data_IF_133509699379
#
_entry.id   IF_133509699379
#
_cell.length_a   1.000
_cell.length_b   1.000
_cell.length_c   1.000
_cell.angle_alpha   90.00
_cell.angle_beta   90.00
_cell.angle_gamma   90.00
#
_symmetry.space_group_name_H-M   'P 1'
#
loop_
_entity.id
_entity.type
_entity.pdbx_description
1 polymer ?
#
# COMPACT_ATOMS: atom_id res chain seq x y z
N UNK A 1 2.41 -4.74 -19.59
CA UNK A 1 1.88 -5.73 -17.96
C UNK A 1 2.64 -5.23 -16.84
N UNK A 2 1.48 -4.73 -16.19
CA UNK A 2 1.67 -4.35 -14.82
C UNK A 2 1.27 -5.53 -14.43
N UNK A 3 1.81 -6.28 -13.83
CA UNK A 3 1.42 -7.46 -12.72
C UNK A 3 0.50 -6.98 -12.04
N UNK A 4 -0.75 -7.53 -12.11
CA UNK A 4 -1.62 -8.06 -11.06
C UNK A 4 -0.87 -8.99 -9.91
N UNK A 5 0.26 -8.24 -9.08
CA UNK A 5 0.69 -8.78 -7.56
C UNK A 5 -0.04 -9.29 -7.18
N UNK A 6 -0.34 -10.95 -7.08
CA UNK A 6 -0.54 -11.28 -5.83
C UNK A 6 -0.27 -11.18 -4.79
N UNK A 7 -0.78 -9.80 -4.00
CA UNK A 7 -0.12 -9.36 -2.56
C UNK A 7 -0.84 -10.37 -1.25
N UNK A 8 -0.42 -11.62 -1.81
CA UNK A 8 -0.56 -12.73 -0.69
C UNK A 8 0.39 -12.52 -0.21
N UNK A 9 0.57 -13.56 1.26
CA UNK A 9 1.79 -13.80 2.14
C UNK A 9 2.65 -14.83 1.46
N UNK A 10 1.84 -16.03 0.78
CA UNK A 10 1.87 -17.00 -0.06
C UNK A 10 2.58 -16.40 -1.20
N UNK A 11 2.15 -15.72 -2.17
CA UNK A 11 3.11 -15.57 -3.00
C UNK A 11 4.40 -14.86 -3.18
N UNK A 12 4.45 -13.48 -2.04
CA UNK A 12 5.57 -13.26 -1.19
C UNK A 12 6.50 -14.34 -1.36
N UNK A 13 6.17 -15.07 -0.12
CA UNK A 13 7.25 -15.94 0.34
C UNK A 13 7.49 -17.26 -0.66
N UNK A 14 6.82 -17.41 -1.60
CA UNK A 14 7.35 -18.07 -3.03
C UNK A 14 8.42 -17.19 -3.67
N UNK A 15 7.99 -16.00 -3.71
CA UNK A 15 8.93 -14.86 -4.24
C UNK A 15 10.25 -15.05 -4.10
N UNK A 16 10.14 -14.65 -2.80
CA UNK A 16 11.46 -14.41 -1.28
C UNK A 16 12.37 -16.14 -1.36
N UNK A 17 11.76 -17.06 -1.86
CA UNK A 17 12.64 -18.82 -1.48
C UNK A 17 12.30 -18.94 -0.26
N UNK A 18 11.30 -18.67 -0.02
CA UNK A 18 10.72 -18.46 1.83
C UNK A 18 9.43 -19.44 1.78
N UNK A 19 9.50 -20.65 2.86
CA UNK A 19 8.14 -20.58 3.44
C UNK A 19 7.24 -19.50 4.05
N UNK A 20 5.90 -19.65 3.89
CA UNK A 20 4.97 -18.78 5.08
C UNK A 20 5.60 -18.22 6.30
N UNK A 21 5.82 -20.02 6.89
CA UNK A 21 5.93 -19.59 8.04
C UNK A 21 7.39 -19.14 8.31
N UNK A 22 8.43 -19.09 8.10
CA UNK A 22 9.70 -18.04 7.79
C UNK A 22 9.76 -16.92 7.82
N UNK A 23 8.59 -16.51 6.85
CA UNK A 23 8.52 -14.78 5.90
C UNK A 23 7.81 -14.92 7.46
N UNK A 24 6.52 -14.84 8.40
CA UNK A 24 5.80 -14.49 9.12
C UNK A 24 6.76 -14.34 10.92
N UNK A 25 7.79 -15.43 10.68
CA UNK A 25 8.97 -15.10 11.38
C UNK A 25 9.63 -14.16 11.41
N UNK A 26 10.20 -13.77 10.41
CA UNK A 26 11.31 -12.83 10.19
C UNK A 26 10.48 -11.74 10.07
N UNK A 27 8.95 -11.14 9.67
CA UNK A 27 8.17 -9.91 9.90
C UNK A 27 8.09 -9.69 11.39
N UNK A 28 7.45 -10.78 12.42
CA UNK A 28 7.91 -10.53 13.79
C UNK A 28 8.83 -10.18 14.28
N UNK A 29 10.03 -10.57 13.97
CA UNK A 29 11.48 -10.47 14.36
C UNK A 29 11.54 -9.02 14.27
N UNK A 30 11.17 -8.25 13.04
CA UNK A 30 11.22 -6.88 12.76
C UNK A 30 9.86 -6.21 13.23
N UNK A 31 9.23 -6.96 14.30
CA UNK A 31 7.84 -6.33 14.55
C UNK A 31 7.12 -5.33 13.72
N UNK A 32 6.61 -6.06 12.50
CA UNK A 32 5.86 -5.93 11.24
C UNK A 32 4.98 -7.32 11.31
N UNK A 33 4.24 -6.89 9.80
CA UNK A 33 3.03 -8.12 9.69
C UNK A 33 3.06 -7.99 8.10
N UNK A 34 2.91 -9.15 7.16
CA UNK A 34 2.73 -8.96 5.79
C UNK A 34 1.93 -7.84 5.29
N UNK A 35 0.68 -7.98 5.84
CA UNK A 35 -0.25 -7.04 5.46
C UNK A 35 0.18 -5.43 6.18
N UNK A 36 0.67 -5.47 7.45
CA UNK A 36 1.24 -3.86 7.65
C UNK A 36 2.54 -3.48 6.43
N UNK A 37 3.37 -4.40 6.06
CA UNK A 37 4.50 -4.39 4.66
C UNK A 37 3.44 -4.11 3.81
N UNK A 38 2.41 -4.78 2.74
CA UNK A 38 1.68 -4.23 1.94
C UNK A 38 0.74 -3.13 1.81
N UNK A 39 0.68 -2.78 3.19
CA UNK A 39 -0.13 -0.98 3.41
C UNK A 39 0.59 -0.80 2.99
N UNK A 40 2.48 -0.51 3.56
CA UNK A 40 3.61 0.74 3.59
C UNK A 40 3.63 0.50 1.87
N UNK A 41 3.86 -0.49 1.34
CA UNK A 41 3.91 -0.27 0.09
C UNK A 41 2.94 0.53 -1.20
N UNK A 42 1.64 0.05 -0.61
CA UNK A 42 0.82 0.83 -1.30
C UNK A 42 0.41 2.06 -0.96
N UNK A 43 1.06 2.42 0.71
CA UNK A 43 0.60 3.97 0.85
C UNK A 43 2.02 4.77 0.16
N UNK A 44 3.06 4.18 0.31
CA UNK A 44 4.40 4.75 -0.83
C UNK A 44 3.77 4.87 -1.95
N UNK A 45 3.51 4.28 -2.53
CA UNK A 45 2.96 4.49 -4.30
C UNK A 45 1.69 4.75 -4.30
N UNK A 46 0.56 5.15 -3.52
CA UNK A 46 -0.49 6.36 -3.47
C UNK A 46 -0.12 7.41 -3.27
N UNK A 47 0.71 7.88 -2.19
CA UNK A 47 1.61 8.85 -2.15
C UNK A 47 1.92 9.78 -3.49
N UNK A 48 3.12 8.83 -3.93
CA UNK A 48 3.63 9.28 -5.36
C UNK A 48 2.54 9.93 -5.96
N UNK A 49 2.03 8.58 -6.74
CA UNK A 49 0.43 9.05 -7.90
C UNK A 49 -0.65 9.97 -7.16
N UNK A 50 -0.36 10.45 -6.33
CA UNK A 50 -1.43 11.68 -5.55
C UNK A 50 -0.51 12.91 -5.76
N UNK A 51 1.22 13.07 -5.71
CA UNK A 51 1.77 13.84 -5.66
C UNK A 51 2.41 14.57 -7.03
N UNK A 52 2.72 13.17 -8.03
CA UNK A 52 3.31 13.23 -9.29
C UNK A 52 1.83 13.50 -10.69
N UNK A 53 0.56 13.67 -10.26
CA UNK A 53 -0.13 13.80 -11.26
C UNK A 53 -1.59 14.09 -10.78
N UNK A 54 -2.13 14.45 -11.98
CA UNK A 54 -4.14 14.83 -11.26
C UNK A 54 -4.65 13.63 -11.26
N UNK A 55 -4.29 12.64 -10.62
CA UNK A 55 -5.51 11.69 -10.93
C UNK A 55 -6.76 11.39 -10.46
N UNK A 56 -7.21 10.90 -10.11
CA UNK A 56 -8.96 11.27 -9.46
C UNK A 56 -8.40 10.34 -8.02
N UNK A 57 -8.94 10.55 -6.93
CA UNK A 57 -8.52 9.47 -6.08
C UNK A 57 -9.14 8.18 -6.33
N UNK A 58 -10.42 8.26 -7.23
CA UNK A 58 -10.32 6.61 -7.58
C UNK A 58 -9.54 5.83 -8.16
N UNK A 59 -9.17 7.12 -9.06
CA UNK A 59 -8.08 6.19 -10.46
C UNK A 59 -6.53 5.50 -9.92
N UNK A 60 -6.62 6.13 -8.72
CA UNK A 60 -5.22 6.15 -7.54
C UNK A 60 -5.58 4.86 -6.50
N UNK A 61 -6.79 4.94 -6.07
CA UNK A 61 -7.56 3.71 -5.54
C UNK A 61 -6.77 2.28 -6.69
N UNK A 62 -7.79 2.39 -7.82
CA UNK A 62 -7.90 1.66 -8.77
C UNK A 62 -5.96 0.80 -8.87
N UNK A 63 -5.30 2.18 -9.06
CA UNK A 63 -3.81 1.70 -9.42
C UNK A 63 -2.93 0.85 -8.21
N UNK A 64 -3.24 1.05 -6.66
CA UNK A 64 -3.27 0.86 -6.16
C UNK A 64 -3.40 -0.60 -5.02
N UNK A 65 -4.84 -0.95 -6.43
CA UNK A 65 -5.55 -2.78 -6.06
C UNK A 65 -6.42 -2.22 -4.89
N UNK A 66 -7.19 -1.02 -4.06
CA UNK A 66 -8.00 -0.41 -3.14
C UNK A 66 -9.07 -0.26 -3.65
N UNK A 67 -10.31 -0.13 -2.80
CA UNK A 67 -11.06 0.84 -3.13
C UNK A 67 -11.22 2.14 -3.03
N UNK A 68 -11.99 3.04 -2.99
CA UNK A 68 -11.86 4.26 -2.43
C UNK A 68 -12.02 4.64 -0.74
N UNK A 69 -12.69 3.79 -0.56
CA UNK A 69 -13.13 3.69 1.37
C UNK A 69 -11.76 3.01 1.48
N UNK A 70 -11.35 1.70 1.31
CA UNK A 70 -10.24 0.98 1.78
C UNK A 70 -9.03 2.05 1.57
N UNK A 71 -8.68 2.88 0.45
CA UNK A 71 -7.78 4.08 0.26
C UNK A 71 -7.88 5.09 1.86
N UNK A 72 -9.05 5.80 1.10
CA UNK A 72 -8.88 6.44 2.61
C UNK A 72 -8.83 6.23 3.97
N UNK A 73 -8.75 5.09 4.16
CA UNK A 73 -8.87 4.27 5.57
C UNK A 73 -7.26 4.37 5.58
N UNK A 74 -6.53 4.11 4.47
CA UNK A 74 -5.08 3.63 4.20
C UNK A 74 -4.36 5.34 4.96
N UNK A 75 -5.09 6.41 4.79
CA UNK A 75 -4.54 7.60 5.01
C UNK A 75 -4.95 8.08 6.04
N UNK A 76 -6.10 7.69 6.23
CA UNK A 76 -6.09 8.01 8.05
C UNK A 76 -5.45 7.67 9.20
N UNK A 77 -5.33 6.10 8.70
CA UNK A 77 -4.40 5.10 9.59
C UNK A 77 -2.99 5.45 9.39
N UNK A 78 -2.20 6.12 8.54
CA UNK A 78 -0.88 6.86 8.41
C UNK A 78 -0.44 7.79 7.81
N UNK A 79 -1.49 8.73 8.01
CA UNK A 79 -1.04 10.47 7.55
C UNK A 79 -2.12 11.31 8.24
N UNK A 80 -3.12 10.44 9.13
CA UNK A 80 -4.25 11.81 9.52
C UNK A 80 -5.22 12.32 8.82
N UNK A 81 -5.18 11.97 7.46
CA UNK A 81 -5.82 12.99 6.65
C UNK A 81 -6.64 12.17 5.43
N UNK A 82 -7.11 12.40 4.72
CA UNK A 82 -7.75 11.65 3.55
C UNK A 82 -6.97 11.91 2.55
N UNK A 83 -7.20 11.39 1.55
CA UNK A 83 -5.75 11.11 0.20
C UNK A 83 -6.17 12.55 -0.41
N UNK A 84 -7.42 13.36 -0.87
CA UNK A 84 -7.95 14.62 -1.33
C UNK A 84 -6.91 15.78 -0.01
N UNK A 85 -7.09 15.61 0.78
CA UNK A 85 -6.40 16.37 2.12
C UNK A 85 -4.75 16.49 1.83
N UNK A 86 -4.38 15.26 1.70
CA UNK A 86 -2.79 14.92 1.84
C UNK A 86 -2.38 15.74 0.00
N UNK A 87 -3.17 15.49 -0.82
CA UNK A 87 -2.65 16.22 -1.97
C UNK A 87 -2.86 17.90 -1.81
N UNK A 88 -3.71 18.68 -1.38
CA UNK A 88 -4.07 19.55 -1.27
C UNK A 88 -2.78 20.61 -0.15
N UNK A 89 -2.19 19.67 0.89
CA UNK A 89 -1.36 20.20 1.55
C UNK A 89 -0.16 19.96 1.03
N UNK A 90 0.35 19.69 -0.13
CA UNK A 90 1.60 19.18 -0.43
C UNK A 90 1.29 20.13 -2.52
N UNK A 91 0.31 20.79 -2.52
CA UNK A 91 0.01 21.35 -3.78
C UNK A 91 0.28 23.06 -3.19
N UNK A 92 0.86 23.26 -1.97
CA UNK A 92 1.34 24.37 -1.89
C UNK A 92 2.92 24.04 -1.07
#
# INVERSE_FOLDING_TARGET
MRSSLDLSSFAAAKQLGMSERSLRRALAQEKTSFREEVSAARFAVATELLARSDLKVQAVAARVGLSESALARLFRDRADCTPAQWRQAKAT
#
